data_IF_591342691601
#
_entry.id   IF_591342691601
#
_cell.length_a   1.000
_cell.length_b   1.000
_cell.length_c   1.000
_cell.angle_alpha   90.00
_cell.angle_beta   90.00
_cell.angle_gamma   90.00
#
_symmetry.space_group_name_H-M   'P 1'
#
loop_
_entity.id
_entity.type
_entity.pdbx_description
1 polymer ?
#
# COMPACT_ATOMS: atom_id res chain seq x y z
N UNK A 1 6.90 8.53 12.84
CA UNK A 1 8.65 9.21 13.19
C UNK A 1 8.49 10.03 11.97
N UNK A 2 9.52 11.18 12.68
CA UNK A 2 9.69 12.20 11.38
C UNK A 2 10.66 13.13 11.30
N UNK A 3 11.29 11.97 10.13
CA UNK A 3 12.25 12.51 9.24
C UNK A 3 12.48 13.68 8.36
N UNK A 4 13.39 14.39 8.15
CA UNK A 4 13.22 16.02 8.07
C UNK A 4 14.26 16.08 6.68
N UNK A 5 14.41 17.35 5.88
CA UNK A 5 15.73 17.71 5.35
C UNK A 5 16.88 17.75 6.34
N UNK A 6 16.62 17.86 7.21
CA UNK A 6 17.98 17.93 8.17
C UNK A 6 19.13 16.61 8.67
N UNK A 7 17.94 15.58 8.24
CA UNK A 7 18.89 14.14 8.23
C UNK A 7 19.21 13.90 7.32
N UNK A 8 19.33 14.77 5.69
CA UNK A 8 19.88 14.44 4.25
C UNK A 8 21.33 15.59 4.36
N UNK A 9 22.94 14.59 4.39
CA UNK A 9 23.52 15.52 4.02
C UNK A 9 24.14 15.25 2.52
N UNK A 10 24.35 16.91 2.32
CA UNK A 10 25.12 16.83 0.89
C UNK A 10 27.09 16.66 1.13
N UNK A 11 27.75 15.77 0.60
CA UNK A 11 28.64 15.21 0.56
C UNK A 11 29.60 15.63 -0.68
N UNK A 12 31.24 15.97 0.16
CA UNK A 12 31.86 16.41 -1.03
C UNK A 12 32.59 15.04 -1.93
N UNK A 13 32.35 13.94 -1.38
CA UNK A 13 33.19 12.57 -2.27
C UNK A 13 32.89 11.62 -0.90
N UNK A 14 33.71 10.30 -1.95
CA UNK A 14 33.00 9.31 -1.27
C UNK A 14 34.40 9.19 0.36
N UNK A 15 35.00 9.63 0.61
CA UNK A 15 35.83 9.75 1.30
C UNK A 15 35.46 10.58 2.53
N UNK A 16 34.32 10.97 2.44
CA UNK A 16 33.31 11.65 4.06
C UNK A 16 32.94 10.42 4.13
N UNK A 17 32.28 9.91 3.68
CA UNK A 17 31.75 8.72 4.04
C UNK A 17 32.50 7.31 4.96
N UNK A 18 33.70 7.48 4.71
CA UNK A 18 34.42 6.53 5.08
C UNK A 18 35.31 6.77 6.25
N UNK A 19 35.65 7.72 6.38
CA UNK A 19 36.02 8.98 7.84
C UNK A 19 34.48 8.98 8.80
N UNK A 20 33.35 8.94 7.96
CA UNK A 20 32.19 9.20 8.92
C UNK A 20 31.61 8.04 9.97
N UNK A 21 32.67 7.08 10.37
CA UNK A 21 32.06 6.07 11.75
C UNK A 21 31.66 6.63 12.91
N UNK A 22 32.33 8.00 13.31
CA UNK A 22 31.85 9.02 14.28
C UNK A 22 30.37 9.48 13.79
N UNK A 23 29.87 9.53 12.41
CA UNK A 23 28.43 10.29 12.36
C UNK A 23 27.39 9.69 11.76
N UNK A 24 27.56 7.66 11.75
CA UNK A 24 26.02 6.91 11.21
C UNK A 24 25.92 7.24 10.15
N UNK A 25 26.55 7.69 9.01
CA UNK A 25 26.20 8.24 7.11
C UNK A 25 26.37 6.84 6.36
N UNK A 26 24.52 6.99 6.26
CA UNK A 26 24.66 5.98 4.47
C UNK A 26 24.65 6.92 3.57
N UNK A 27 25.01 6.05 2.25
CA UNK A 27 24.52 6.84 0.96
C UNK A 27 23.49 6.60 0.53
N UNK A 28 23.01 7.45 0.10
CA UNK A 28 21.70 7.61 -0.41
C UNK A 28 21.78 8.23 -2.02
N UNK A 29 23.13 9.01 -2.46
CA UNK A 29 22.73 9.28 -3.84
C UNK A 29 24.41 9.67 -4.30
N UNK A 30 24.87 9.22 -4.96
CA UNK A 30 26.13 10.26 -5.57
C UNK A 30 25.57 11.69 -4.71
N UNK A 31 27.07 12.15 -3.86
CA UNK A 31 27.02 13.28 -3.11
C UNK A 31 25.90 13.43 -2.34
N UNK A 32 25.36 12.45 -1.99
CA UNK A 32 24.35 12.40 -0.52
C UNK A 32 23.92 11.20 0.40
N UNK A 33 23.88 11.69 1.52
CA UNK A 33 23.77 10.49 2.11
C UNK A 33 22.80 10.57 3.44
N UNK A 34 22.66 9.93 4.06
CA UNK A 34 21.37 10.08 5.45
C UNK A 34 22.58 9.88 6.53
N UNK A 35 21.85 11.03 7.41
CA UNK A 35 22.37 10.47 8.79
C UNK A 35 21.56 9.82 9.52
N UNK A 36 22.07 8.13 10.08
CA UNK A 36 21.51 7.56 10.87
C UNK A 36 21.07 7.61 12.10
N UNK A 37 19.98 7.41 12.60
CA UNK A 37 20.07 7.31 14.20
C UNK A 37 20.13 6.17 15.18
N UNK A 38 21.09 6.28 15.93
CA UNK A 38 21.50 4.31 16.65
C UNK A 38 20.33 3.50 16.88
N UNK A 39 19.16 4.74 17.33
CA UNK A 39 18.04 3.67 17.58
C UNK A 39 17.32 2.85 16.07
N UNK A 40 17.56 3.20 15.40
CA UNK A 40 17.14 2.83 13.93
C UNK A 40 17.99 1.23 14.04
N UNK A 41 18.40 0.54 14.46
CA UNK A 41 19.22 -0.68 14.47
C UNK A 41 17.95 -1.45 14.93
N UNK A 42 17.56 -0.88 15.86
CA UNK A 42 16.45 -2.22 16.61
C UNK A 42 15.28 -2.01 15.81
N UNK A 43 14.85 -1.11 15.16
CA UNK A 43 13.95 -1.09 14.32
C UNK A 43 13.13 -2.41 13.65
N UNK A 44 12.07 -2.68 13.68
CA UNK A 44 11.63 -4.07 12.69
C UNK A 44 11.99 -3.67 11.15
N UNK A 45 12.02 -4.44 10.33
CA UNK A 45 12.38 -4.51 8.84
C UNK A 45 11.56 -3.14 8.32
N UNK A 46 10.40 -3.56 8.42
CA UNK A 46 9.06 -3.06 7.74
C UNK A 46 9.32 -0.99 8.12
N UNK A 47 9.78 -1.03 9.12
CA UNK A 47 10.09 0.34 9.72
C UNK A 47 11.18 1.26 9.06
N UNK A 48 12.52 0.28 9.06
CA UNK A 48 13.41 0.60 8.19
C UNK A 48 13.43 1.00 7.17
N UNK A 49 12.55 0.24 6.02
CA UNK A 49 12.31 0.02 4.60
C UNK A 49 11.55 1.37 4.32
N UNK A 50 10.50 1.44 5.57
CA UNK A 50 9.85 2.53 5.51
C UNK A 50 10.73 4.01 5.59
N UNK A 51 11.83 4.05 6.18
CA UNK A 51 12.57 5.31 6.49
C UNK A 51 13.22 5.65 5.21
N UNK A 52 13.98 4.66 5.07
CA UNK A 52 14.93 4.58 3.32
C UNK A 52 13.75 4.69 1.74
N UNK A 53 12.57 4.62 1.86
CA UNK A 53 11.80 5.31 1.26
C UNK A 53 11.87 6.94 1.32
N UNK A 54 11.23 7.57 2.68
CA UNK A 54 11.60 8.68 3.01
C UNK A 54 12.74 9.35 2.49
N UNK A 55 13.87 8.60 2.98
CA UNK A 55 15.19 9.29 3.10
C UNK A 55 15.23 9.54 1.39
N UNK A 56 15.21 8.42 0.31
CA UNK A 56 15.31 8.74 -0.60
C UNK A 56 14.32 9.57 -1.26
N UNK A 57 13.52 9.91 -1.57
CA UNK A 57 12.75 10.82 -1.82
C UNK A 57 13.10 11.87 -1.40
N UNK A 58 13.46 12.55 -0.12
CA UNK A 58 14.25 13.52 0.45
C UNK A 58 15.90 13.79 -0.11
N UNK A 59 16.87 12.54 -0.96
CA UNK A 59 17.96 12.83 -1.49
C UNK A 59 17.49 12.59 -2.57
N UNK A 60 16.24 12.61 -3.50
CA UNK A 60 15.49 13.08 -5.12
C UNK A 60 15.67 14.82 -5.20
N UNK A 61 14.97 14.72 -3.95
CA UNK A 61 14.67 16.82 -3.91
C UNK A 61 15.90 17.05 -3.50
N UNK A 62 17.00 16.65 -2.51
CA UNK A 62 18.08 17.37 -2.60
C UNK A 62 18.87 17.46 -3.95
N UNK A 63 19.32 16.28 -4.56
CA UNK A 63 19.48 16.65 -5.87
C UNK A 63 19.54 17.48 -6.88
N UNK A 64 17.90 17.65 -7.21
CA UNK A 64 17.03 18.16 -8.37
C UNK A 64 16.17 19.51 -7.90
N UNK A 65 16.77 19.97 -6.84
CA UNK A 65 15.92 21.37 -6.38
C UNK A 65 14.53 21.07 -6.24
N UNK A 66 14.13 22.51 -5.87
CA UNK A 66 12.44 22.99 -5.60
C UNK A 66 11.87 22.66 -6.94
N UNK A 67 12.22 22.72 -8.43
CA UNK A 67 11.07 22.67 -9.08
C UNK A 67 10.57 21.10 -9.61
N UNK A 68 11.14 20.17 -9.16
CA UNK A 68 10.38 18.97 -9.02
C UNK A 68 9.36 18.14 -8.33
N UNK A 69 8.42 17.73 -9.27
CA UNK A 69 7.15 17.48 -8.38
C UNK A 69 6.84 15.75 -8.36
N UNK A 70 6.73 15.49 -7.09
CA UNK A 70 6.83 14.32 -6.68
C UNK A 70 5.54 13.53 -7.44
N UNK A 71 5.39 12.06 -7.66
CA UNK A 71 4.24 11.71 -7.93
C UNK A 71 4.34 9.94 -7.96
N UNK A 72 3.35 9.07 -8.23
CA UNK A 72 2.97 7.99 -7.97
C UNK A 72 3.30 7.63 -6.68
N UNK A 73 4.54 6.26 -6.36
CA UNK A 73 4.86 5.83 -5.04
C UNK A 73 5.45 7.05 -4.26
N UNK A 74 6.30 7.98 -5.10
CA UNK A 74 6.43 8.83 -4.06
C UNK A 74 5.92 9.46 -3.61
N UNK A 75 4.91 10.13 -4.63
CA UNK A 75 3.60 10.76 -3.28
C UNK A 75 2.48 10.24 -3.00
N UNK A 76 2.66 9.09 -3.20
CA UNK A 76 1.73 8.45 -1.91
C UNK A 76 2.12 8.30 -0.67
N UNK A 77 3.55 8.16 -0.28
CA UNK A 77 4.67 7.46 1.00
C UNK A 77 4.30 9.80 1.27
N UNK A 78 4.73 10.61 0.51
CA UNK A 78 4.37 12.05 1.33
C UNK A 78 3.04 11.93 1.61
N UNK A 79 1.77 11.61 1.22
CA UNK A 79 0.72 11.79 1.52
C UNK A 79 0.60 10.43 2.86
N UNK A 80 1.76 9.83 3.19
CA UNK A 80 1.30 9.16 4.02
C UNK A 80 0.59 7.91 4.12
N UNK A 81 0.85 7.45 2.90
CA UNK A 81 -0.38 6.09 2.13
C UNK A 81 0.90 5.18 1.50
N UNK A 82 0.91 4.22 2.00
CA UNK A 82 1.69 2.51 1.49
C UNK A 82 0.70 1.65 0.92
N UNK A 83 1.59 1.89 -0.63
CA UNK A 83 1.03 0.87 -1.45
C UNK A 83 1.61 -0.89 -1.29
N UNK A 84 1.18 -1.32 -1.81
CA UNK A 84 1.91 -3.09 -2.06
C UNK A 84 3.12 -3.24 -2.04
N UNK A 85 4.08 -2.07 -2.69
CA UNK A 85 5.49 -2.37 -2.99
C UNK A 85 5.87 -1.44 -1.83
N UNK A 86 6.49 -2.22 -0.55
CA UNK A 86 7.28 -2.00 0.53
C UNK A 86 8.82 -0.66 -0.07
N UNK A 87 9.60 -1.50 -1.07
CA UNK A 87 10.26 -0.63 -1.32
C UNK A 87 10.32 -0.56 -3.30
N UNK A 88 9.42 1.19 -2.97
CA UNK A 88 9.45 1.72 -4.12
C UNK A 88 10.49 2.13 -4.70
N UNK A 89 10.15 2.80 -6.36
CA UNK A 89 11.56 3.39 -7.19
C UNK A 89 11.01 4.57 -6.42
N UNK A 90 11.74 5.80 -6.77
CA UNK A 90 11.37 7.20 -6.39
C UNK A 90 10.56 7.77 -8.11
N UNK A 91 9.83 8.39 -7.86
CA UNK A 91 9.15 8.79 -9.28
C UNK A 91 8.58 10.31 -9.14
N UNK A 92 9.48 10.64 -9.75
CA UNK A 92 9.20 12.47 -9.87
C UNK A 92 8.94 12.83 -11.52
N UNK A 93 8.48 14.27 -11.91
CA UNK A 93 7.97 15.38 -12.73
C UNK A 93 9.17 15.80 -12.57
N UNK A 94 10.01 15.97 -13.88
CA UNK A 94 10.27 17.47 -14.35
C UNK A 94 10.69 17.58 -15.31
N UNK A 95 10.92 19.47 -15.42
CA UNK A 95 10.69 20.07 -16.67
C UNK A 95 11.64 20.17 -17.89
N UNK A 96 12.83 19.39 -17.28
CA UNK A 96 13.92 18.54 -18.52
C UNK A 96 13.62 17.38 -18.27
N UNK A 97 13.88 16.59 -19.53
CA UNK A 97 14.50 15.22 -19.74
C UNK A 97 15.39 14.62 -18.12
N UNK A 98 15.23 13.83 -17.24
CA UNK A 98 15.93 13.23 -16.25
C UNK A 98 16.26 11.80 -16.86
N UNK A 99 17.36 11.45 -17.33
CA UNK A 99 17.68 10.05 -17.21
C UNK A 99 17.37 9.40 -15.90
N UNK A 100 16.81 7.93 -15.99
CA UNK A 100 16.75 7.19 -14.66
C UNK A 100 18.38 6.93 -13.95
N UNK A 101 18.59 7.11 -13.02
CA UNK A 101 19.44 6.91 -12.17
C UNK A 101 19.53 6.17 -11.17
N UNK A 102 20.42 5.69 -10.22
CA UNK A 102 20.16 4.36 -9.41
C UNK A 102 20.53 5.15 -8.26
N UNK A 103 19.73 4.47 -7.03
CA UNK A 103 19.62 4.76 -5.60
C UNK A 103 20.24 3.47 -4.92
N UNK A 104 21.18 3.14 -4.33
CA UNK A 104 21.91 2.18 -3.44
C UNK A 104 20.94 1.76 -2.71
N UNK A 105 21.90 0.21 -2.64
CA UNK A 105 21.28 -0.14 -1.42
C UNK A 105 21.46 0.53 -0.18
N UNK A 106 21.09 0.08 1.11
CA UNK A 106 21.21 0.58 2.26
C UNK A 106 21.29 -0.27 3.20
N UNK A 107 21.88 -0.35 4.17
CA UNK A 107 21.67 -1.03 5.30
C UNK A 107 22.06 -0.70 6.75
N UNK A 108 20.98 -0.97 7.18
CA UNK A 108 21.18 -0.09 8.75
C UNK A 108 21.18 -1.74 9.93
N UNK A 109 21.54 -1.38 10.54
CA UNK A 109 22.05 -2.81 11.76
C UNK A 109 22.02 -4.12 10.66
N UNK A 110 21.39 -4.86 10.67
CA UNK A 110 21.08 -6.24 10.26
C UNK A 110 20.21 -6.58 9.07
N UNK A 111 19.61 -5.72 8.56
CA UNK A 111 18.75 -5.05 7.58
C UNK A 111 19.03 -4.18 6.76
N UNK A 112 19.23 -4.72 5.79
CA UNK A 112 19.88 -4.40 3.92
C UNK A 112 18.57 -3.87 3.62
N UNK A 113 17.98 -2.73 2.84
CA UNK A 113 17.03 -2.45 2.23
C UNK A 113 17.27 -2.25 0.53
N UNK A 114 17.26 -3.02 -0.37
CA UNK A 114 17.16 -3.23 -2.00
C UNK A 114 17.56 -2.15 -2.47
N UNK A 115 18.34 -2.19 -3.85
CA UNK A 115 18.64 -1.23 -4.54
C UNK A 115 17.12 -0.50 -5.16
N UNK A 116 16.94 0.91 -5.49
CA UNK A 116 15.67 1.46 -6.46
C UNK A 116 16.10 2.16 -7.40
N UNK A 117 15.52 2.87 -8.06
CA UNK A 117 15.47 3.65 -8.86
C UNK A 117 14.94 5.12 -8.90
N UNK A 118 15.39 6.28 -9.23
CA UNK A 118 15.15 7.78 -9.58
C UNK A 118 14.36 7.39 -11.03
N UNK A 119 13.56 7.97 -10.72
CA UNK A 119 12.76 8.13 -12.76
C UNK A 119 11.80 9.12 -12.80
N UNK A 120 12.19 9.55 -13.99
CA UNK A 120 10.84 10.39 -14.68
C UNK A 120 9.68 9.98 -14.90
N UNK A 121 8.59 10.04 -14.47
CA UNK A 121 7.28 9.99 -15.07
C UNK A 121 6.88 11.14 -16.36
N UNK A 122 6.49 10.51 -17.20
CA UNK A 122 5.76 10.97 -18.60
C UNK A 122 4.27 11.03 -18.71
N UNK A 123 3.77 10.70 -17.45
CA UNK A 123 2.23 11.28 -17.69
C UNK A 123 2.38 12.36 -17.03
N UNK A 124 1.23 13.28 -17.98
CA UNK A 124 0.77 15.11 -17.54
C UNK A 124 -0.46 14.49 -15.81
N UNK A 125 -0.03 15.44 -14.87
CA UNK A 125 -1.24 15.41 -14.00
C UNK A 125 -2.37 16.16 -14.93
N UNK A 126 -3.61 16.13 -14.66
CA UNK A 126 -4.68 16.60 -14.74
C UNK A 126 -5.33 17.19 -13.69
N UNK A 127 -4.94 17.19 -12.49
CA UNK A 127 -4.97 18.36 -11.58
C UNK A 127 -3.65 19.27 -11.08
N UNK A 128 -4.03 19.58 -10.06
CA UNK A 128 -3.43 21.03 -9.60
C UNK A 128 -2.54 20.29 -8.62
N UNK A 129 -1.06 20.32 -8.62
CA UNK A 129 0.24 19.94 -7.29
C UNK A 129 0.01 20.68 -6.06
N UNK A 130 -0.06 19.78 -4.86
CA UNK A 130 0.04 20.17 -3.67
C UNK A 130 1.44 20.46 -3.21
N UNK A 131 1.43 20.65 -1.96
CA UNK A 131 2.64 21.48 -1.34
C UNK A 131 2.45 20.62 0.30
N UNK A 132 4.36 19.96 0.31
CA UNK A 132 4.12 19.53 1.51
C UNK A 132 6.08 20.28 2.17
N UNK A 133 5.36 21.31 2.95
CA UNK A 133 6.72 22.40 3.27
C UNK A 133 7.36 22.50 1.55
N UNK A 134 8.51 22.39 1.35
CA UNK A 134 9.28 22.96 0.17
C UNK A 134 9.10 21.72 -1.06
N UNK A 135 8.23 20.75 -0.72
CA UNK A 135 8.32 19.48 -1.28
C UNK A 135 6.57 19.70 -2.47
N UNK A 136 6.94 19.38 -3.55
CA UNK A 136 5.84 19.97 -4.85
C UNK A 136 5.19 17.91 -4.88
N UNK A 137 4.12 18.27 -4.91
CA UNK A 137 3.45 16.47 -4.78
C UNK A 137 2.27 16.13 -5.65
N UNK A 138 2.24 15.55 -6.36
CA UNK A 138 0.77 15.50 -7.30
C UNK A 138 -0.23 14.75 -5.94
N UNK A 139 -1.47 15.57 -6.33
CA UNK A 139 -2.70 15.75 -5.53
C UNK A 139 -2.99 13.64 -5.35
N UNK A 140 -3.97 13.65 -4.69
CA UNK A 140 -4.17 11.85 -4.25
C UNK A 140 -5.35 11.48 -5.30
N UNK A 141 -6.13 12.37 -6.11
CA UNK A 141 -6.85 12.18 -7.64
C UNK A 141 -5.91 12.04 -8.54
N UNK A 142 -4.97 12.91 -8.70
CA UNK A 142 -4.15 12.35 -10.06
C UNK A 142 -3.30 11.26 -9.38
N UNK A 143 -2.81 10.99 -8.53
CA UNK A 143 -2.16 10.02 -7.82
C UNK A 143 -3.22 8.50 -8.11
N UNK A 144 -4.47 8.66 -8.06
CA UNK A 144 -4.96 7.67 -8.25
C UNK A 144 -5.68 7.42 -9.31
N UNK A 145 -5.67 8.36 -10.26
CA UNK A 145 -5.93 7.75 -12.11
C UNK A 145 -4.33 7.21 -12.53
N UNK A 146 -3.09 7.54 -12.28
CA UNK A 146 -2.22 7.33 -12.49
C UNK A 146 -1.82 5.76 -12.42
N UNK A 147 -2.02 5.72 -10.90
CA UNK A 147 -2.20 4.19 -10.67
C UNK A 147 -3.25 3.40 -11.34
N UNK A 148 -4.12 3.58 -11.51
CA UNK A 148 -5.10 2.85 -12.01
C UNK A 148 -5.01 3.07 -13.18
N UNK A 149 -4.37 3.31 -14.17
CA UNK A 149 -4.38 3.51 -15.82
C UNK A 149 -3.04 2.92 -15.91
N UNK A 150 -1.92 3.26 -14.91
CA UNK A 150 -0.41 2.58 -15.53
C UNK A 150 -0.19 1.59 -15.03
N UNK A 151 -0.62 1.38 -13.72
CA UNK A 151 0.13 0.00 -12.61
C UNK A 151 -0.01 -1.38 -12.79
N UNK A 152 0.19 -2.27 -12.01
CA UNK A 152 -0.37 -3.78 -12.17
C UNK A 152 -0.96 -3.66 -11.66
N UNK A 153 -2.38 -4.33 -11.70
CA UNK A 153 -4.04 -4.30 -11.24
C UNK A 153 -4.19 -4.59 -9.81
N UNK A 154 -2.95 -5.19 -8.99
CA UNK A 154 -3.21 -5.78 -7.85
C UNK A 154 -2.46 -4.69 -7.09
N UNK A 155 -1.24 -3.89 -7.52
CA UNK A 155 -0.83 -2.79 -6.73
C UNK A 155 -1.73 -1.42 -6.76
N UNK A 156 -2.81 -1.02 -8.12
CA UNK A 156 -3.70 0.21 -8.36
C UNK A 156 -4.44 0.07 -7.28
N UNK A 157 -5.01 -1.48 -7.18
CA UNK A 157 -6.14 -1.33 -6.49
C UNK A 157 -5.80 -1.15 -4.95
N UNK A 158 -4.65 -1.70 -4.50
CA UNK A 158 -4.80 -1.51 -3.20
C UNK A 158 -3.35 -0.05 -3.23
N UNK A 159 -3.62 0.51 -3.59
CA UNK A 159 -3.37 2.08 -3.71
C UNK A 159 -4.65 3.31 -3.57
N UNK A 160 -5.21 2.73 -5.07
CA UNK A 160 -6.71 3.32 -4.91
C UNK A 160 -7.64 3.19 -3.57
N UNK A 161 -7.27 1.59 -2.82
CA UNK A 161 -8.52 1.58 -1.70
C UNK A 161 -8.06 2.47 -0.33
N UNK A 162 -6.66 2.30 -0.57
CA UNK A 162 -6.03 3.52 0.86
C UNK A 162 -5.95 5.29 0.46
N UNK A 163 -5.90 5.43 -0.92
CA UNK A 163 -6.37 6.85 -1.42
C UNK A 163 -7.38 7.23 -0.90
N UNK A 164 -8.84 6.33 -1.36
CA UNK A 164 -9.88 6.86 -1.13
C UNK A 164 -10.51 6.51 -0.21
N UNK A 165 -10.22 5.66 1.09
CA UNK A 165 -10.09 5.63 2.18
C UNK A 165 -9.71 7.22 2.93
N UNK A 166 -8.55 7.57 2.64
CA UNK A 166 -7.94 9.11 2.89
C UNK A 166 -8.69 9.88 2.30
N UNK A 167 -9.25 10.25 1.51
CA UNK A 167 -10.51 11.40 0.87
C UNK A 167 -11.56 11.40 1.55
N UNK A 168 -12.00 10.51 1.77
CA UNK A 168 -13.44 10.36 2.20
C UNK A 168 -13.16 9.85 3.46
N UNK A 169 -12.32 10.07 4.29
CA UNK A 169 -12.16 9.85 5.63
C UNK A 169 -12.99 8.65 6.40
N UNK A 170 -13.03 7.42 5.69
CA UNK A 170 -14.12 6.06 5.87
C UNK A 170 -13.85 5.44 7.18
N UNK A 171 -15.43 5.47 8.47
CA UNK A 171 -15.18 4.58 9.55
C UNK A 171 -16.41 3.87 9.63
N UNK A 172 -15.66 2.65 9.63
CA UNK A 172 -16.54 1.29 9.65
C UNK A 172 -17.88 1.52 10.74
N UNK A 173 -17.72 2.13 12.20
CA UNK A 173 -18.40 2.62 12.84
C UNK A 173 -19.68 3.54 12.15
N UNK A 174 -19.48 3.97 11.10
CA UNK A 174 -20.79 5.42 10.85
C UNK A 174 -20.95 4.95 9.02
N UNK A 175 -21.17 4.42 8.93
CA UNK A 175 -21.53 3.58 7.80
C UNK A 175 -22.06 4.44 6.60
N UNK A 176 -23.26 4.57 7.48
CA UNK A 176 -24.58 5.98 6.88
C UNK A 176 -24.16 6.71 6.35
N UNK A 177 -22.28 7.41 7.57
CA UNK A 177 -22.19 8.64 6.68
C UNK A 177 -20.67 8.26 5.32
N UNK A 178 -19.90 7.12 5.56
CA UNK A 178 -19.18 6.91 5.07
C UNK A 178 -19.03 6.16 3.47
N UNK A 179 -19.82 5.58 3.79
CA UNK A 179 -20.88 5.34 2.32
C UNK A 179 -20.81 5.91 1.12
N UNK A 180 -21.99 6.83 1.58
CA UNK A 180 -22.12 7.98 0.67
C UNK A 180 -20.48 9.16 0.44
N UNK A 181 -19.56 9.09 1.25
CA UNK A 181 -18.57 10.24 1.43
C UNK A 181 -17.71 9.24 0.25
N UNK A 182 -17.67 7.96 0.32
CA UNK A 182 -17.03 7.53 -0.56
C UNK A 182 -17.38 7.19 -1.79
N UNK A 183 -18.76 6.84 -2.41
CA UNK A 183 -19.25 7.30 -3.55
C UNK A 183 -18.87 8.70 -4.36
N UNK A 184 -19.03 9.56 -3.55
CA UNK A 184 -18.79 10.77 -3.98
C UNK A 184 -17.48 11.02 -4.53
N UNK A 185 -16.35 10.22 -3.68
CA UNK A 185 -14.81 10.48 -3.73
C UNK A 185 -14.65 9.64 -4.95
N UNK A 186 -15.21 8.34 -5.41
CA UNK A 186 -15.20 7.66 -6.18
C UNK A 186 -16.37 8.06 -7.91
N UNK A 187 -17.39 8.72 -7.40
CA UNK A 187 -17.58 9.28 -8.80
C UNK A 187 -16.77 10.64 -9.42
N UNK A 188 -16.12 11.27 -8.54
CA UNK A 188 -14.97 12.51 -8.89
C UNK A 188 -13.82 11.75 -9.51
N UNK A 189 -13.40 11.14 -8.85
CA UNK A 189 -12.34 10.25 -9.75
C UNK A 189 -12.57 9.55 -11.03
N UNK A 190 -14.19 9.36 -11.10
CA UNK A 190 -14.53 8.42 -12.23
C UNK A 190 -14.33 9.47 -13.49
N UNK A 191 -15.15 10.67 -13.43
CA UNK A 191 -15.17 11.88 -13.97
C UNK A 191 -14.16 12.55 -14.61
N UNK A 192 -13.19 12.46 -13.19
CA UNK A 192 -11.88 13.30 -13.98
C UNK A 192 -11.18 12.00 -15.16
N UNK A 193 -11.02 10.54 -14.86
CA UNK A 193 -10.59 9.56 -16.08
C UNK A 193 -11.47 9.68 -16.93
N UNK A 194 -12.20 10.47 -17.29
CA UNK A 194 -13.37 10.47 -18.68
C UNK A 194 -13.27 12.01 -18.78
N UNK A 195 -12.47 12.42 -18.26
CA UNK A 195 -12.09 13.83 -18.97
C UNK A 195 -11.01 14.09 -19.66
N UNK A 196 -9.81 12.78 -18.91
CA UNK A 196 -8.68 12.57 -19.94
C UNK A 196 -8.49 11.02 -20.94
N UNK A 197 -9.37 11.19 -22.17
CA UNK A 197 -9.79 9.73 -22.51
C UNK A 197 -8.70 9.68 -23.58
N UNK A 198 -7.73 10.02 -23.91
CA UNK A 198 -6.49 9.59 -24.47
C UNK A 198 -5.83 8.86 -23.93
N UNK A 199 -5.69 8.67 -22.04
CA UNK A 199 -5.25 7.64 -21.57
C UNK A 199 -5.02 6.30 -21.63
N UNK A 200 -3.79 5.72 -21.69
CA UNK A 200 -3.98 4.38 -22.07
C UNK A 200 -3.95 3.70 -20.29
N UNK A 201 -5.24 2.81 -21.29
CA UNK A 201 -5.47 2.04 -20.06
C UNK A 201 -6.73 2.30 -18.99
N UNK A 202 -7.77 3.31 -19.46
CA UNK A 202 -8.72 3.89 -18.89
C UNK A 202 -9.44 2.66 -18.93
N UNK A 203 -9.98 1.85 -19.70
CA UNK A 203 -10.94 0.52 -19.30
C UNK A 203 -10.25 -0.57 -18.07
N UNK A 204 -8.87 -0.40 -17.48
CA UNK A 204 -8.44 -1.23 -16.79
C UNK A 204 -8.42 -0.03 -15.54
N UNK A 205 -8.57 1.99 -15.41
CA UNK A 205 -8.36 2.46 -14.47
C UNK A 205 -10.01 2.53 -14.11
N UNK A 206 -10.75 2.59 -15.08
CA UNK A 206 -12.39 2.36 -14.85
C UNK A 206 -12.81 1.59 -13.61
N UNK A 207 -12.38 0.03 -14.08
CA UNK A 207 -12.44 -1.30 -13.19
C UNK A 207 -12.05 -1.07 -11.98
N UNK A 208 -10.36 -0.72 -11.87
CA UNK A 208 -10.14 -0.31 -10.83
C UNK A 208 -10.27 0.49 -9.66
N UNK A 209 -11.03 1.54 -10.36
CA UNK A 209 -11.64 3.00 -9.87
C UNK A 209 -13.05 2.23 -9.21
N UNK A 210 -13.75 1.11 -9.70
CA UNK A 210 -14.87 1.05 -9.48
C UNK A 210 -15.30 0.28 -8.22
N UNK A 211 -14.13 -0.69 -8.14
CA UNK A 211 -14.15 -1.90 -6.82
C UNK A 211 -13.00 -2.00 -5.91
N UNK A 212 -12.04 -0.51 -6.08
CA UNK A 212 -11.52 -0.37 -4.77
C UNK A 212 -12.05 0.26 -3.71
N UNK A 213 -12.18 0.00 -2.85
CA UNK A 213 -12.63 -0.34 -1.63
C UNK A 213 -12.22 0.66 -0.65
N UNK A 214 -12.90 1.88 -0.24
CA UNK A 214 -12.33 2.36 1.22
C UNK A 214 -12.04 1.66 2.55
N UNK A 215 -13.15 0.47 2.77
CA UNK A 215 -13.36 -0.43 3.59
C UNK A 215 -11.64 -0.97 4.47
N UNK A 216 -11.06 -0.98 3.72
CA UNK A 216 -9.75 -2.21 3.40
C UNK A 216 -8.93 -0.94 4.55
N UNK A 217 -8.23 -1.69 5.36
CA UNK A 217 -7.91 -0.68 6.71
C UNK A 217 -5.99 -0.90 6.50
N UNK A 218 -5.85 -1.83 5.73
CA UNK A 218 -4.19 -1.86 5.45
C UNK A 218 -4.14 -2.73 4.26
N UNK A 219 -3.07 -2.47 3.40
CA UNK A 219 -2.12 -3.70 2.47
C UNK A 219 -2.95 -4.81 1.89
N UNK A 220 -2.84 -5.72 3.22
CA UNK A 220 -2.91 -6.78 3.11
C UNK A 220 -5.00 -7.14 2.62
N UNK A 221 -5.72 -6.36 3.47
CA UNK A 221 -7.03 -6.37 3.42
C UNK A 221 -7.11 -6.07 1.60
N UNK A 222 -6.70 -4.91 1.30
CA UNK A 222 -6.77 -4.35 -0.09
C UNK A 222 -6.59 -5.46 -0.99
N UNK A 223 -5.08 -6.33 -1.18
CA UNK A 223 -4.35 -7.39 -1.99
C UNK A 223 -5.85 -8.53 -1.73
N UNK A 224 -6.23 -8.84 -0.68
CA UNK A 224 -6.80 -9.78 -0.38
C UNK A 224 -8.51 -9.67 -1.18
N UNK A 225 -9.21 -8.51 -1.26
CA UNK A 225 -9.72 -8.24 -1.80
C UNK A 225 -10.02 -8.07 -3.22
N UNK A 226 -9.34 -7.72 -3.64
CA UNK A 226 -8.06 -7.96 -5.27
C UNK A 226 -8.47 -9.19 -5.26
N UNK A 227 -8.00 -9.71 -4.78
CA UNK A 227 -8.31 -11.71 -5.06
C UNK A 227 -9.53 -12.30 -4.95
N UNK A 228 -9.95 -12.03 -3.68
CA UNK A 228 -11.50 -12.33 -3.55
C UNK A 228 -12.24 -12.09 -4.95
N UNK A 229 -12.36 -10.59 -5.20
CA UNK A 229 -12.80 -9.87 -6.71
C UNK A 229 -13.00 -11.32 -7.80
N UNK A 230 -11.91 -11.55 -7.92
CA UNK A 230 -11.70 -12.34 -8.93
C UNK A 230 -11.88 -13.46 -9.21
N UNK A 231 -12.86 -14.07 -7.94
CA UNK A 231 -13.35 -15.47 -7.92
C UNK A 231 -14.53 -16.09 -7.46
N UNK A 232 -15.51 -14.80 -6.48
CA UNK A 232 -16.51 -14.55 -6.08
C UNK A 232 -17.28 -14.35 -6.61
N UNK A 233 -18.29 -14.91 -6.52
CA UNK A 233 -19.92 -15.47 -7.48
C UNK A 233 -20.80 -13.96 -6.73
N UNK A 234 -20.76 -12.97 -5.89
CA UNK A 234 -21.19 -11.91 -5.36
C UNK A 234 -19.94 -10.92 -4.78
N UNK A 235 -20.56 -9.66 -4.89
CA UNK A 235 -19.59 -8.31 -4.14
C UNK A 235 -19.12 -9.01 -3.09
N UNK A 236 -17.69 -9.30 -2.98
CA UNK A 236 -17.82 -9.27 -1.63
C UNK A 236 -17.25 -7.84 -0.80
N UNK A 237 -17.81 -7.64 0.50
CA UNK A 237 -18.29 -6.43 1.38
C UNK A 237 -16.96 -6.48 2.62
N UNK A 238 -16.67 -5.64 2.61
CA UNK A 238 -15.26 -4.76 3.47
C UNK A 238 -16.17 -4.61 4.95
N UNK A 239 -15.06 -4.79 6.06
CA UNK A 239 -15.62 -4.10 7.40
C UNK A 239 -17.47 -4.70 7.73
N UNK A 240 -17.78 -6.01 6.76
CA UNK A 240 -19.28 -6.54 7.14
C UNK A 240 -19.64 -6.78 8.87
N UNK A 241 -20.97 -5.49 9.25
CA UNK A 241 -20.76 -5.93 10.73
C UNK A 241 -22.45 -7.05 10.66
N UNK A 242 -21.97 -7.68 11.97
CA UNK A 242 -22.56 -8.59 12.33
C UNK A 242 -23.21 -8.34 13.97
N UNK A 243 -24.25 -8.88 14.20
CA UNK A 243 -24.55 -8.75 15.81
C UNK A 243 -24.98 -9.62 16.33
N UNK A 244 -24.10 -10.91 16.79
CA UNK A 244 -24.37 -12.48 17.73
C UNK A 244 -25.04 -11.85 18.67
N UNK A 245 -25.64 -12.25 19.10
CA UNK A 245 -26.42 -12.22 20.70
C UNK A 245 -26.27 -10.49 21.45
N UNK A 246 -26.75 -9.45 20.23
CA UNK A 246 -26.64 -8.23 20.79
C UNK A 246 -25.12 -7.48 20.52
N UNK A 247 -24.28 -8.11 20.50
CA UNK A 247 -22.67 -7.53 20.00
C UNK A 247 -22.50 -7.79 18.42
N UNK A 248 -21.58 -6.31 18.79
CA UNK A 248 -21.19 -5.74 17.15
C UNK A 248 -19.85 -6.54 16.79
N UNK A 249 -19.48 -7.44 15.76
CA UNK A 249 -18.70 -7.63 15.28
C UNK A 249 -17.93 -6.92 13.83
N UNK A 250 -17.24 -6.88 13.41
CA UNK A 250 -16.63 -6.81 11.89
C UNK A 250 -15.81 -7.86 11.49
N UNK A 251 -16.44 -8.24 9.91
CA UNK A 251 -15.35 -8.83 9.46
C UNK A 251 -14.71 -8.18 8.35
N UNK A 252 -13.02 -8.53 8.11
CA UNK A 252 -12.09 -7.58 7.43
C UNK A 252 -13.18 -7.36 6.05
N UNK A 253 -13.41 -8.87 5.36
CA UNK A 253 -14.44 -9.53 4.22
C UNK A 253 -15.21 -9.81 4.20
N UNK A 254 -16.56 -10.05 3.54
CA UNK A 254 -17.31 -11.09 3.99
C UNK A 254 -18.26 -11.05 2.37
N UNK A 255 -18.24 -12.59 2.58
CA UNK A 255 -19.62 -12.79 1.10
C UNK A 255 -20.96 -13.77 2.09
N UNK A 256 -21.66 -12.73 2.42
CA UNK A 256 -22.75 -12.90 3.42
C UNK A 256 -23.86 -13.66 2.83
N UNK A 257 -24.31 -14.06 1.25
CA UNK A 257 -25.38 -14.77 0.98
C UNK A 257 -24.15 -16.51 0.86
N UNK A 258 -23.00 -16.42 1.15
CA UNK A 258 -22.51 -17.76 1.62
C UNK A 258 -21.80 -17.60 3.11
N UNK A 259 -22.03 -17.21 3.86
CA UNK A 259 -21.72 -17.53 4.95
C UNK A 259 -20.24 -17.17 5.35
N UNK A 260 -19.35 -16.81 4.44
CA UNK A 260 -18.20 -16.94 4.72
C UNK A 260 -17.74 -15.41 4.80
N UNK A 261 -16.76 -15.23 5.90
CA UNK A 261 -15.79 -14.34 6.69
C UNK A 261 -14.04 -14.43 5.88
N UNK A 262 -13.82 -13.45 5.59
CA UNK A 262 -12.14 -13.67 5.56
C UNK A 262 -11.56 -12.58 6.80
N UNK A 263 -10.71 -13.15 7.24
CA UNK A 263 -9.81 -12.45 8.19
C UNK A 263 -8.08 -11.93 7.85
N UNK A 264 -8.06 -11.05 8.03
CA UNK A 264 -6.64 -11.32 7.70
C UNK A 264 -5.52 -11.01 9.06
N UNK A 265 -4.59 -11.95 9.55
CA UNK A 265 -4.05 -12.20 10.79
C UNK A 265 -2.76 -11.64 10.55
N UNK A 266 -2.51 -10.49 10.08
CA UNK A 266 -1.46 -9.89 10.46
C UNK A 266 -0.55 -10.62 11.71
N UNK A 267 0.74 -11.33 11.55
CA UNK A 267 1.34 -11.22 12.37
C UNK A 267 2.02 -9.50 13.09
N UNK A 268 1.78 -9.72 14.58
CA UNK A 268 2.67 -8.75 15.24
C UNK A 268 1.63 -8.05 15.97
N UNK A 269 0.84 -8.27 17.04
CA UNK A 269 0.64 -7.16 17.97
C UNK A 269 0.30 -8.94 19.15
N UNK A 270 1.33 -9.61 19.15
CA UNK A 270 1.35 -10.59 20.66
C UNK A 270 1.79 -9.63 21.45
N UNK A 271 1.45 -9.92 22.63
CA UNK A 271 1.11 -8.58 23.97
C UNK A 271 2.70 -8.70 24.63
N UNK A 272 2.95 -7.46 25.00
CA UNK A 272 4.63 -7.45 25.61
C UNK A 272 4.90 -8.55 26.80
N UNK A 273 3.86 -9.52 27.05
CA UNK A 273 3.51 -10.65 28.08
C UNK A 273 2.73 -11.67 28.02
N UNK A 274 3.25 -12.76 28.50
CA UNK A 274 2.83 -14.01 28.45
C UNK A 274 1.54 -14.21 28.58
N UNK A 275 0.48 -13.48 29.76
CA UNK A 275 -0.42 -13.26 30.23
C UNK A 275 -1.45 -12.34 29.49
N UNK A 276 -0.90 -11.34 28.88
CA UNK A 276 -1.46 -10.64 27.76
C UNK A 276 -2.00 -11.27 26.66
N UNK A 277 -0.31 -11.94 26.33
CA UNK A 277 -0.84 -13.26 25.15
C UNK A 277 -1.69 -14.00 24.84
N UNK A 278 -1.80 -14.87 25.83
CA UNK A 278 -2.83 -15.83 26.97
C UNK A 278 -4.20 -15.16 26.64
N UNK A 279 -4.83 -13.65 27.28
CA UNK A 279 -5.78 -13.22 27.40
C UNK A 279 -6.34 -13.05 26.31
N UNK A 280 -5.66 -12.05 24.94
CA UNK A 280 -5.53 -11.87 23.54
C UNK A 280 -6.04 -13.37 22.88
N UNK A 281 -5.47 -14.22 23.03
CA UNK A 281 -5.60 -15.81 21.91
C UNK A 281 -7.25 -16.23 22.89
N UNK A 282 -7.35 -16.03 24.23
CA UNK A 282 -8.69 -16.88 24.75
C UNK A 282 -9.83 -16.23 23.76
N UNK A 283 -9.61 -14.92 24.23
CA UNK A 283 -10.58 -13.06 23.39
C UNK A 283 -10.84 -14.13 22.39
N UNK A 284 -9.80 -14.51 21.09
CA UNK A 284 -9.85 -14.24 20.20
C UNK A 284 -10.46 -15.56 19.62
N UNK A 285 -10.23 -16.39 20.16
CA UNK A 285 -11.23 -17.99 20.51
C UNK A 285 -12.50 -17.45 21.25
N UNK A 286 -12.56 -16.82 21.97
CA UNK A 286 -14.52 -16.65 22.31
C UNK A 286 -15.21 -15.85 20.71
N UNK A 287 -14.27 -14.73 20.31
CA UNK A 287 -14.83 -14.12 19.09
C UNK A 287 -15.22 -15.04 18.11
N UNK A 288 -13.97 -16.33 17.72
CA UNK A 288 -14.45 -17.07 16.34
C UNK A 288 -15.51 -18.34 16.87
N UNK A 289 -15.57 -18.51 18.08
CA UNK A 289 -16.75 -19.86 18.31
C UNK A 289 -18.02 -18.99 18.09
N UNK A 290 -18.50 -17.60 18.66
CA UNK A 290 -19.58 -16.99 18.44
C UNK A 290 -19.75 -16.71 17.09
N UNK A 291 -19.17 -16.68 16.21
CA UNK A 291 -19.35 -15.74 14.90
C UNK A 291 -19.87 -17.24 14.31
N UNK A 292 -18.52 -18.81 14.48
CA UNK A 292 -18.84 -19.64 14.01
C UNK A 292 -20.14 -19.97 14.18
N UNK A 293 -20.98 -20.15 15.86
CA UNK A 293 -22.16 -20.34 16.19
C UNK A 293 -23.44 -19.67 15.46
N UNK A 294 -23.23 -18.44 14.57
CA UNK A 294 -24.06 -17.96 14.33
C UNK A 294 -24.07 -18.43 12.64
N UNK A 295 -23.39 -19.77 12.75
CA UNK A 295 -23.24 -20.21 11.11
C UNK A 295 -21.70 -19.66 10.27
N UNK A 296 -20.86 -18.29 10.96
CA UNK A 296 -20.22 -17.92 9.86
C UNK A 296 -19.12 -18.74 9.76
N UNK A 297 -18.70 -19.24 8.45
CA UNK A 297 -17.17 -19.75 8.20
C UNK A 297 -16.46 -18.77 8.08
N UNK A 298 -15.25 -18.80 9.37
CA UNK A 298 -14.20 -17.87 9.03
C UNK A 298 -12.76 -18.13 8.43
N UNK A 299 -12.11 -17.60 7.54
CA UNK A 299 -11.18 -18.07 6.51
C UNK A 299 -9.81 -17.02 7.13
N UNK A 300 -9.02 -17.44 7.76
CA UNK A 300 -7.79 -16.40 7.77
C UNK A 300 -6.73 -16.32 6.48
N UNK A 301 -6.00 -15.40 6.53
CA UNK A 301 -5.09 -15.63 5.23
C UNK A 301 -3.72 -14.48 6.50
N UNK A 302 -2.70 -15.09 6.15
CA UNK A 302 -1.26 -14.61 6.45
C UNK A 302 -0.52 -13.86 5.25
N UNK A 303 0.44 -13.41 5.78
CA UNK A 303 1.36 -12.43 4.96
C UNK A 303 2.14 -13.70 4.18
N UNK A 304 1.98 -14.75 4.47
CA UNK A 304 2.72 -16.27 3.66
C UNK A 304 1.86 -16.02 2.61
N UNK A 305 0.61 -16.28 2.51
CA UNK A 305 -0.21 -16.28 1.56
C UNK A 305 -0.22 -15.29 0.17
N UNK A 306 0.39 -14.48 0.40
CA UNK A 306 0.60 -13.24 -0.78
C UNK A 306 2.36 -13.58 -0.99
N UNK A 307 2.71 -14.92 -0.77
CA UNK A 307 4.27 -15.41 -1.66
C UNK A 307 3.50 -15.82 -2.82
N UNK A 308 2.20 -16.79 -2.81
CA UNK A 308 2.30 -16.95 -4.26
C UNK A 308 0.24 -16.72 -4.60
N UNK A 309 0.50 -15.74 -4.85
CA UNK A 309 -0.80 -15.17 -5.26
C UNK A 309 -2.13 -16.14 -6.50
N UNK A 310 -1.18 -17.22 -7.19
CA UNK A 310 -1.90 -17.79 -7.98
C UNK A 310 -2.34 -19.04 -6.94
N UNK A 311 -1.54 -19.18 -6.20
CA UNK A 311 -2.02 -20.53 -5.33
C UNK A 311 -3.12 -19.98 -4.45
N UNK A 312 -2.85 -18.79 -3.76
CA UNK A 312 -4.22 -17.50 -3.02
C UNK A 312 -5.45 -17.93 -3.37
N UNK A 313 -4.93 -17.32 -5.24
CA UNK A 313 -6.32 -17.77 -5.93
C UNK A 313 -6.97 -18.97 -6.02
N UNK A 314 -6.66 -19.71 -6.04
CA UNK A 314 -6.86 -21.21 -6.26
C UNK A 314 -7.61 -21.76 -5.16
N UNK A 315 -6.87 -21.45 -3.78
CA UNK A 315 -7.36 -21.66 -2.35
C UNK A 315 -8.90 -21.26 -2.30
N UNK A 316 -9.06 -19.79 -2.08
CA UNK A 316 -10.13 -18.87 -1.99
C UNK A 316 -10.90 -19.38 -3.48
N UNK A 317 -10.69 -19.66 -4.33
CA UNK A 317 -11.79 -20.06 -5.01
C UNK A 317 -12.50 -21.68 -4.56
N UNK A 318 -11.63 -22.32 -4.35
CA UNK A 318 -11.67 -23.97 -3.58
C UNK A 318 -12.77 -23.62 -2.13
N UNK A 319 -12.28 -22.65 -1.36
CA UNK A 319 -12.81 -22.29 -0.36
C UNK A 319 -14.60 -21.68 -0.46
N UNK A 320 -14.71 -20.99 -1.55
CA UNK A 320 -16.00 -19.89 -2.25
C UNK A 320 -16.43 -21.55 -2.52
N UNK A 321 -16.32 -22.22 -3.38
CA UNK A 321 -16.79 -23.72 -3.80
C UNK A 321 -17.40 -22.69 -5.50
N UNK A 322 -16.10 -21.95 -5.81
CA UNK A 322 -16.02 -21.72 -7.27
C UNK A 322 -14.81 -22.27 -8.25
N UNK A 323 -14.81 -21.72 -9.62
CA UNK A 323 -13.76 -21.73 -10.45
C UNK A 323 -13.05 -20.88 -10.83
N UNK A 324 -11.63 -20.59 -10.72
CA UNK A 324 -10.68 -19.64 -11.38
C UNK A 324 -11.31 -18.56 -12.56
N UNK A 325 -11.47 -17.89 -12.94
CA UNK A 325 -12.09 -17.36 -14.19
C UNK A 325 -12.95 -17.00 -14.49
N UNK A 326 -14.25 -17.60 -13.86
CA UNK A 326 -15.54 -17.25 -13.49
C UNK A 326 -15.47 -16.55 -12.21
N UNK A 327 -16.93 -15.96 -12.68
CA UNK A 327 -17.25 -14.15 -12.45
C UNK A 327 -17.43 -13.18 -12.86
N UNK A 328 -18.03 -11.81 -12.57
CA UNK A 328 -18.49 -11.05 -12.84
C UNK A 328 -17.03 -10.08 -12.79
N UNK A 329 -16.08 -10.36 -12.19
CA UNK A 329 -14.52 -9.28 -11.82
C UNK A 329 -13.67 -10.23 -12.02
N UNK A 330 -13.91 -11.42 -12.87
CA UNK A 330 -12.10 -11.98 -13.25
C UNK A 330 -10.98 -11.63 -13.78
N UNK A 331 -11.69 -10.49 -15.10
CA UNK A 331 -10.53 -9.60 -15.46
C UNK A 331 -9.81 -8.69 -14.43
N UNK A 332 -10.40 -8.46 -13.64
CA UNK A 332 -9.33 -8.07 -12.96
C UNK A 332 -8.33 -8.94 -12.42
N UNK A 333 -8.06 -9.86 -12.30
CA UNK A 333 -6.89 -10.77 -12.68
C UNK A 333 -5.72 -10.24 -13.15
N UNK A 334 -4.32 -10.56 -12.89
CA UNK A 334 -3.46 -10.93 -13.77
C UNK A 334 -2.02 -11.23 -12.77
N UNK A 335 -1.55 -12.31 -13.08
CA UNK A 335 -0.34 -12.84 -12.60
C UNK A 335 0.44 -12.03 -12.16
N UNK A 336 0.68 -11.70 -10.56
CA UNK A 336 1.81 -10.93 -10.00
C UNK A 336 3.44 -11.42 -10.11
N UNK A 337 4.11 -10.12 -10.85
CA UNK A 337 5.48 -10.62 -11.34
C UNK A 337 6.25 -10.27 -10.00
N UNK A 338 7.11 -11.37 -10.26
CA UNK A 338 8.27 -11.27 -8.83
C UNK A 338 9.14 -9.26 -9.03
N UNK A 339 8.90 -8.68 -9.98
CA UNK A 339 9.37 -7.72 -9.90
C UNK A 339 7.95 -6.36 -8.92
N UNK A 340 7.47 -7.12 -8.63
CA UNK A 340 6.37 -6.40 -7.44
C UNK A 340 6.29 -6.93 -6.37
N UNK A 341 6.23 -8.37 -6.36
CA UNK A 341 6.63 -8.97 -5.24
C UNK A 341 7.74 -10.13 -4.10
N UNK A 342 8.88 -9.79 -5.30
CA UNK A 342 9.64 -10.69 -4.86
C UNK A 342 10.67 -9.90 -3.43
N UNK A 343 11.42 -10.26 -3.43
CA UNK A 343 12.59 -9.66 -2.18
C UNK A 343 12.97 -8.60 -2.52
N UNK A 344 13.60 -8.05 -3.59
CA UNK A 344 13.90 -6.44 -3.97
C UNK A 344 12.85 -5.22 -3.66
N UNK A 345 11.36 -5.78 -3.26
CA UNK A 345 10.35 -5.02 -3.32
C UNK A 345 9.28 -5.19 -1.94
N UNK A 346 9.39 -6.38 -1.49
CA UNK A 346 8.65 -6.52 0.13
C UNK A 346 10.06 -7.53 0.77
N UNK A 347 9.98 -7.41 1.72
CA UNK A 347 10.85 -7.62 3.17
C UNK A 347 9.65 -9.37 3.98
N UNK A 348 8.95 -9.66 2.85
CA UNK A 348 8.35 -11.03 2.97
C UNK A 348 8.78 -12.31 4.08
#
# INVERSE_FOLDING_TARGET
>A
MQLSLADIRRTQGTHELTRASADHLVKLKHGIALSVCPEWCSYPPWEKWEIIAKARILAAWSALGPSVTFTAHSALALHGLTGWVANPDVVVRTTSRYPTSTLPSVTIGTTTVPRVFLRQSRTSPVTKTVHFGDLRVDSLHDVAIDFAAGAHPLEAFVAVSAILRKLCGFNRFTPESSVPQANNVRRSLLALLESAPTRRGVRRAHRILTHADPGCENVAEAALLWVLLTVAPEPPLTQFEVSPRGKRYFFDIALPGLRIAFEFDGMGKMGTSEAEFLRLQREMLDRQRILERAGWRIVRIQWQDFTDFDALRRRLADEIGTRTGQGPWSQLWKPVPVSLNGPERRFL
#
